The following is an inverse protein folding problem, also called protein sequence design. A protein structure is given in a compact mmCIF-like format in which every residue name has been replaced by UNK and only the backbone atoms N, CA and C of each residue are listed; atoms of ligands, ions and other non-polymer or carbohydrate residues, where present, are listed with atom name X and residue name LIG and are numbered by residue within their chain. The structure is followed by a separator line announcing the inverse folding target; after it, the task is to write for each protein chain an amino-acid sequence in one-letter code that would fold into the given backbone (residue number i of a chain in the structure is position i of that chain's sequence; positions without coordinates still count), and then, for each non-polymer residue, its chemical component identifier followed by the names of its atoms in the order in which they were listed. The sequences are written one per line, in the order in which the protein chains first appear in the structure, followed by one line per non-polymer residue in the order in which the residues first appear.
data_IF_764714200599
#
_entry.id   IF_764714200599
#
_cell.length_a   1.000
_cell.length_b   1.000
_cell.length_c   1.000
_cell.angle_alpha   90.00
_cell.angle_beta   90.00
_cell.angle_gamma   90.00
#
_symmetry.space_group_name_H-M   'P 1'
#
loop_
_entity.id
_entity.type
_entity.pdbx_description
1 polymer ?
#
# COMPACT_ATOMS: atom_id res chain seq x y z
N UNK A 1 -3.42 -9.65 19.40
CA UNK A 1 -4.12 -8.52 19.21
C UNK A 1 -3.84 -7.07 19.32
N UNK A 2 -3.74 -6.13 18.60
CA UNK A 2 -3.36 -4.79 18.79
C UNK A 2 -4.33 -4.21 19.12
N UNK A 3 -4.58 -3.38 20.14
CA UNK A 3 -5.58 -2.72 21.08
C UNK A 3 -6.24 -1.70 20.51
N UNK A 4 -7.57 -1.41 20.60
CA UNK A 4 -7.89 -0.40 19.50
C UNK A 4 -7.37 0.75 20.32
N UNK A 5 -6.81 1.20 21.79
CA UNK A 5 -5.79 2.24 22.13
C UNK A 5 -4.76 2.19 21.53
N UNK A 6 -3.99 1.18 20.91
CA UNK A 6 -2.89 1.39 20.15
C UNK A 6 -2.61 2.01 18.85
N UNK A 7 -4.03 1.32 17.91
CA UNK A 7 -4.14 1.65 16.51
C UNK A 7 -4.79 3.37 17.08
N UNK A 8 -5.53 3.37 17.94
CA UNK A 8 -5.49 5.33 18.04
C UNK A 8 -4.25 5.84 17.89
N UNK A 9 -3.63 5.60 19.18
CA UNK A 9 -2.29 6.11 19.25
C UNK A 9 -1.26 5.82 18.07
N UNK A 10 -1.11 5.01 17.62
CA UNK A 10 -0.50 4.63 16.26
C UNK A 10 -1.17 5.88 14.90
N UNK A 11 -2.53 6.00 15.11
CA UNK A 11 -3.01 6.99 14.10
C UNK A 11 -2.58 8.25 14.23
N UNK A 12 -2.42 8.78 15.73
CA UNK A 12 -1.63 10.13 16.26
C UNK A 12 -0.92 10.48 15.63
N UNK A 13 0.44 9.69 16.06
CA UNK A 13 1.40 9.57 15.54
C UNK A 13 1.82 9.50 14.12
N UNK A 14 1.22 9.49 13.09
CA UNK A 14 0.95 9.12 12.06
C UNK A 14 0.37 10.38 11.45
N UNK A 15 -0.01 10.87 11.79
CA UNK A 15 -0.79 12.21 11.26
C UNK A 15 -0.23 13.70 11.57
N UNK A 16 0.86 13.01 12.81
CA UNK A 16 1.69 14.15 13.56
C UNK A 16 2.77 14.21 12.36
N UNK A 17 3.02 12.51 12.42
CA UNK A 17 4.28 12.98 10.80
C UNK A 17 4.10 13.79 9.55
N UNK A 18 2.64 13.05 8.93
CA UNK A 18 2.64 13.96 8.09
C UNK A 18 1.88 15.17 8.19
N UNK A 19 2.10 15.75 9.14
CA UNK A 19 1.82 17.59 8.98
C UNK A 19 3.35 17.81 9.26
N UNK A 20 4.29 17.57 9.90
CA UNK A 20 5.75 17.63 10.06
C UNK A 20 6.30 17.50 8.55
N UNK A 21 6.30 16.70 7.77
CA UNK A 21 6.47 16.70 6.14
C UNK A 21 5.86 17.81 5.09
N UNK A 22 4.45 18.31 5.54
CA UNK A 22 3.94 19.06 4.81
C UNK A 22 4.49 20.61 4.86
N UNK A 23 3.87 21.20 3.96
CA UNK A 23 4.35 23.12 3.48
C UNK A 23 3.29 23.43 4.75
N UNK A 24 3.31 24.09 5.36
CA UNK A 24 2.71 25.30 6.04
C UNK A 24 2.35 26.51 5.38
N UNK A 25 1.32 25.72 5.02
CA UNK A 25 -0.13 26.75 4.46
C UNK A 25 -1.31 27.28 5.46
N UNK A 26 -1.49 27.95 5.37
CA UNK A 26 -2.78 28.31 6.64
C UNK A 26 -3.65 28.01 5.60
N UNK A 27 -5.03 27.72 6.06
CA UNK A 27 -6.65 27.76 5.76
C UNK A 27 -7.24 28.88 5.49
N UNK A 28 -6.81 29.45 4.75
CA UNK A 28 -7.40 30.32 3.20
C UNK A 28 -8.18 29.40 2.36
N UNK A 29 -8.87 28.68 2.56
CA UNK A 29 -10.13 28.20 1.73
C UNK A 29 -10.73 29.71 1.21
N UNK A 30 -11.04 29.43 -0.37
CA UNK A 30 -11.46 30.45 -1.20
C UNK A 30 -12.79 30.84 -0.43
N UNK A 31 -13.31 32.09 -0.35
CA UNK A 31 -14.56 32.59 0.21
C UNK A 31 -15.73 31.79 -1.06
N UNK A 32 -16.68 30.85 -0.80
CA UNK A 32 -17.71 30.49 -1.63
C UNK A 32 -18.79 31.70 -1.95
N UNK A 33 -18.55 32.24 -3.07
CA UNK A 33 -19.18 33.38 -3.24
C UNK A 33 -20.48 33.39 -3.76
N UNK A 34 -21.46 32.62 -2.62
CA UNK A 34 -22.66 32.98 -3.14
C UNK A 34 -23.46 31.96 -1.63
N UNK A 35 -23.42 32.31 -0.49
CA UNK A 35 -24.20 31.11 0.12
C UNK A 35 -24.99 32.37 0.35
N UNK A 36 -26.08 32.36 0.67
CA UNK A 36 -27.10 33.13 1.09
C UNK A 36 -27.17 33.06 3.02
N UNK A 37 -27.31 34.29 3.25
CA UNK A 37 -26.86 34.83 4.70
C UNK A 37 -28.01 34.37 5.41
N UNK A 38 -29.33 34.05 4.67
CA UNK A 38 -30.65 33.39 5.51
C UNK A 38 -30.47 31.66 5.78
N UNK A 39 -29.38 31.22 5.01
CA UNK A 39 -29.10 29.63 5.30
C UNK A 39 -29.18 29.50 6.76
N UNK A 40 -29.88 28.26 7.05
CA UNK A 40 -30.09 28.13 8.05
C UNK A 40 -29.17 27.34 9.44
N UNK A 41 -27.37 27.26 8.27
CA UNK A 41 -26.47 26.47 9.02
C UNK A 41 -25.15 27.39 8.48
N UNK A 42 -25.32 28.70 7.84
CA UNK A 42 -24.56 29.47 7.20
C UNK A 42 -23.32 29.91 8.09
N UNK A 43 -22.85 29.43 8.67
CA UNK A 43 -22.13 29.63 9.75
C UNK A 43 -21.20 28.56 9.44
N UNK A 44 -21.58 27.11 9.13
CA UNK A 44 -21.12 26.20 9.03
C UNK A 44 -20.86 25.85 7.07
N UNK A 45 -21.59 26.11 6.41
CA UNK A 45 -21.84 26.39 5.28
C UNK A 45 -20.95 27.07 4.07
N UNK A 46 -20.57 28.38 4.71
CA UNK A 46 -19.54 29.18 4.19
C UNK A 46 -18.25 28.63 4.42
N UNK A 47 -18.01 27.71 4.88
CA UNK A 47 -16.79 26.98 4.85
C UNK A 47 -16.84 26.05 3.76
N UNK A 48 -17.64 25.85 2.58
CA UNK A 48 -17.54 24.91 1.99
C UNK A 48 -17.59 23.59 2.26
N UNK A 49 -17.77 22.69 3.51
CA UNK A 49 -17.01 21.40 3.65
C UNK A 49 -18.05 20.60 3.04
N UNK A 50 -19.14 20.69 2.76
CA UNK A 50 -19.78 19.66 1.65
C UNK A 50 -20.19 20.74 0.81
N UNK A 51 -20.24 20.24 -0.64
CA UNK A 51 -20.40 20.47 -1.89
C UNK A 51 -21.04 19.37 -2.45
N UNK A 52 -22.34 20.21 -3.73
CA UNK A 52 -23.50 18.57 -4.54
C UNK A 52 -23.05 19.49 -5.59
N UNK A 53 -22.18 18.40 -6.60
CA UNK A 53 -21.42 18.76 -7.47
C UNK A 53 -21.80 17.95 -8.74
N UNK A 54 -22.77 18.42 -9.75
CA UNK A 54 -23.34 18.27 -10.66
C UNK A 54 -23.66 16.20 -10.74
N UNK A 55 -23.52 16.03 -11.95
CA UNK A 55 -24.29 14.34 -11.72
C UNK A 55 -22.89 13.54 -12.74
N UNK A 56 -22.75 12.20 -12.31
CA UNK A 56 -21.99 11.61 -12.62
C UNK A 56 -22.51 10.94 -14.41
N UNK A 57 -21.91 10.15 -15.47
CA UNK A 57 -22.45 9.43 -16.18
C UNK A 57 -23.51 8.60 -15.89
N UNK A 58 -24.28 8.25 -14.99
CA UNK A 58 -25.21 7.87 -15.01
C UNK A 58 -26.05 8.65 -14.05
N UNK A 59 -26.65 9.66 -14.29
CA UNK A 59 -27.55 10.78 -13.65
C UNK A 59 -27.58 10.59 -11.84
N UNK A 60 -26.14 10.06 -11.33
CA UNK A 60 -25.88 10.02 -9.52
C UNK A 60 -25.50 11.12 -9.46
N UNK A 61 -25.89 11.99 -8.29
CA UNK A 61 -25.76 13.41 -7.69
C UNK A 61 -23.98 13.14 -7.17
N UNK A 62 -23.24 13.90 -7.14
CA UNK A 62 -21.96 13.99 -6.67
C UNK A 62 -21.63 14.44 -5.47
N UNK A 63 -21.57 14.25 -4.46
CA UNK A 63 -21.26 14.88 -3.08
C UNK A 63 -20.02 14.69 -2.90
N UNK A 64 -19.34 16.54 -2.65
CA UNK A 64 -18.21 16.35 -1.99
C UNK A 64 -17.75 16.63 -0.54
N UNK A 65 -16.97 16.12 -0.07
CA UNK A 65 -16.55 16.27 1.04
C UNK A 65 -15.00 16.73 1.09
N UNK A 66 -14.92 17.96 1.69
CA UNK A 66 -13.43 18.56 1.53
C UNK A 66 -12.54 19.06 2.62
N UNK A 67 -11.73 18.12 3.26
CA UNK A 67 -11.08 18.46 4.15
C UNK A 67 -10.17 19.54 4.77
N UNK A 68 -9.48 20.31 3.61
CA UNK A 68 -9.08 21.57 3.31
C UNK A 68 -9.92 22.71 3.75
N UNK A 69 -11.59 22.32 3.68
CA UNK A 69 -12.30 23.20 4.04
C UNK A 69 -12.45 23.65 5.34
N UNK A 70 -12.10 22.23 6.41
CA UNK A 70 -12.30 22.53 7.88
C UNK A 70 -11.61 23.52 8.65
N UNK A 71 -12.15 24.46 9.16
CA UNK A 71 -12.06 24.94 10.15
C UNK A 71 -10.81 24.42 11.52
N UNK A 72 -10.46 24.85 12.10
CA UNK A 72 -9.50 24.57 13.39
C UNK A 72 -10.62 24.32 14.11
N UNK A 73 -10.80 23.06 15.18
CA UNK A 73 -11.73 21.94 15.41
C UNK A 73 -12.34 23.20 17.29
N UNK A 74 -11.41 24.12 17.53
CA UNK A 74 -11.96 24.69 18.27
C UNK A 74 -12.82 26.03 17.64
N UNK A 75 -13.32 26.24 16.92
CA UNK A 75 -14.38 27.41 15.65
C UNK A 75 -15.08 26.61 15.28
N UNK A 76 -15.24 25.39 15.12
CA UNK A 76 -15.82 24.23 14.79
C UNK A 76 -16.99 23.50 15.51
N UNK A 77 -18.16 23.79 15.62
CA UNK A 77 -19.23 23.18 16.40
C UNK A 77 -19.60 21.72 15.57
N UNK A 78 -19.09 20.86 16.16
CA UNK A 78 -19.32 19.71 15.44
C UNK A 78 -20.30 19.07 16.13
N UNK A 79 -21.63 19.66 16.59
CA UNK A 79 -22.98 19.28 16.28
C UNK A 79 -23.53 19.67 14.99
N UNK A 80 -23.13 21.11 15.55
CA UNK A 80 -23.89 21.95 14.22
C UNK A 80 -23.03 20.95 12.79
N UNK A 81 -21.93 21.04 12.78
CA UNK A 81 -21.42 20.65 11.67
C UNK A 81 -22.05 18.79 11.62
N UNK A 82 -22.76 18.10 12.19
CA UNK A 82 -23.46 16.94 12.01
C UNK A 82 -24.76 17.35 11.07
N UNK A 83 -25.15 18.22 11.86
CA UNK A 83 -26.79 18.58 11.68
C UNK A 83 -26.98 18.72 9.95
N UNK A 84 -25.58 19.58 9.99
CA UNK A 84 -25.57 20.48 8.64
C UNK A 84 -25.00 19.20 7.44
N UNK A 85 -24.61 18.23 8.20
CA UNK A 85 -23.98 17.17 6.84
C UNK A 85 -25.86 16.31 6.51
N UNK A 86 -26.30 15.85 7.51
CA UNK A 86 -27.68 15.44 8.02
C UNK A 86 -28.52 16.50 7.00
N UNK A 87 -28.74 17.65 7.07
CA UNK A 87 -29.48 18.21 6.41
C UNK A 87 -28.98 18.57 4.85
N UNK A 88 -28.19 18.41 4.08
CA UNK A 88 -27.15 18.01 2.93
C UNK A 88 -27.52 16.58 2.33
N UNK A 89 -27.07 15.53 3.11
CA UNK A 89 -27.44 14.85 2.58
C UNK A 89 -29.22 13.90 2.42
N UNK A 90 -29.93 14.52 3.02
CA UNK A 90 -31.62 14.34 3.57
C UNK A 90 -32.17 14.41 2.06
N UNK A 91 -31.44 15.50 1.55
CA UNK A 91 -32.24 16.54 0.03
C UNK A 91 -31.69 14.73 -1.48
N UNK A 92 -30.90 13.87 -0.84
CA UNK A 92 -30.46 13.27 -1.92
C UNK A 92 -30.28 12.22 -1.60
N UNK A 93 -29.92 11.53 -0.46
CA UNK A 93 -30.12 9.88 0.04
C UNK A 93 -30.99 9.15 -0.60
N UNK A 94 -32.40 9.24 -0.58
CA UNK A 94 -33.58 8.53 -1.78
C UNK A 94 -32.90 8.15 -2.73
N UNK A 95 -32.30 9.16 -3.61
CA UNK A 95 -31.50 8.69 -4.50
C UNK A 95 -30.05 7.71 -4.98
N UNK A 96 -29.51 7.30 -5.94
CA UNK A 96 -28.55 6.91 -6.24
C UNK A 96 -27.21 8.08 -6.22
N UNK A 97 -26.34 8.13 -4.89
CA UNK A 97 -25.51 9.01 -5.28
C UNK A 97 -24.14 8.38 -4.95
N UNK A 98 -22.96 9.10 -5.07
CA UNK A 98 -21.43 9.07 -5.30
C UNK A 98 -21.19 10.15 -3.92
N UNK A 99 -20.09 9.58 -3.17
CA UNK A 99 -19.51 10.66 -2.24
C UNK A 99 -18.03 10.31 -2.09
N UNK A 100 -17.49 11.78 -2.73
CA UNK A 100 -16.11 12.26 -3.14
C UNK A 100 -15.50 12.98 -1.59
N UNK A 101 -14.71 12.27 -1.24
CA UNK A 101 -14.20 12.69 0.43
C UNK A 101 -12.76 13.22 -0.30
N UNK A 102 -12.51 14.32 -0.41
CA UNK A 102 -11.23 14.95 -0.37
C UNK A 102 -10.28 15.26 0.64
N UNK A 103 -9.01 14.14 1.17
CA UNK A 103 -8.88 14.08 2.60
C UNK A 103 -7.41 14.97 2.64
N UNK A 104 -6.87 15.80 1.89
CA UNK A 104 -6.25 16.75 1.85
C UNK A 104 -6.24 17.87 2.51
N UNK A 105 -5.47 18.54 3.42
CA UNK A 105 -5.58 19.38 4.27
C UNK A 105 -6.19 18.72 6.17
N UNK A 106 -6.44 17.94 6.22
CA UNK A 106 -6.63 17.35 7.25
C UNK A 106 -5.38 17.72 8.47
N UNK A 107 -5.99 17.81 9.33
CA UNK A 107 -4.54 18.01 10.56
C UNK A 107 -5.21 17.95 12.37
N UNK A 108 -4.00 18.10 12.86
CA UNK A 108 -4.45 17.52 13.78
C UNK A 108 -4.98 18.45 14.47
N UNK A 109 -5.08 20.16 14.24
CA UNK A 109 -5.81 21.28 14.48
C UNK A 109 -7.20 21.56 14.21
N UNK A 110 -7.67 20.61 12.95
CA UNK A 110 -9.00 20.37 12.55
C UNK A 110 -9.82 19.27 12.50
N UNK A 111 -8.96 18.05 12.94
CA UNK A 111 -9.73 16.55 12.46
C UNK A 111 -10.87 16.87 13.45
N UNK A 112 -11.76 16.17 13.05
CA UNK A 112 -12.88 15.18 14.52
C UNK A 112 -12.25 14.53 15.07
N UNK A 113 -12.69 14.17 16.45
CA UNK A 113 -12.19 12.75 17.23
C UNK A 113 -12.82 11.51 17.05
N UNK A 114 -11.87 10.99 17.03
CA UNK A 114 -12.65 9.30 17.00
C UNK A 114 -13.85 9.01 17.38
N UNK A 115 -13.92 9.49 18.90
CA UNK A 115 -15.19 9.29 19.08
C UNK A 115 -16.38 10.43 18.80
N UNK A 116 -16.06 12.04 17.95
CA UNK A 116 -16.99 12.13 16.85
C UNK A 116 -17.21 11.35 15.87
N UNK A 117 -16.36 10.78 15.09
CA UNK A 117 -16.29 10.00 14.27
C UNK A 117 -17.40 8.77 13.81
N UNK A 118 -17.45 8.29 15.13
CA UNK A 118 -17.80 6.92 16.17
C UNK A 118 -19.39 6.96 16.07
N UNK A 119 -19.32 8.02 16.73
CA UNK A 119 -20.70 8.70 16.92
C UNK A 119 -21.61 9.30 15.58
N UNK A 120 -21.12 10.04 14.77
CA UNK A 120 -21.66 10.15 13.11
C UNK A 120 -21.75 9.27 12.61
N UNK A 121 -21.17 8.31 12.39
CA UNK A 121 -21.34 7.00 11.76
C UNK A 121 -21.91 6.25 12.15
N UNK A 122 -22.73 6.57 13.22
CA UNK A 122 -24.17 5.28 13.88
C UNK A 122 -25.44 6.04 14.05
N UNK A 123 -25.18 7.69 13.70
CA UNK A 123 -26.18 8.47 13.22
C UNK A 123 -26.72 8.63 11.52
N UNK A 124 -25.79 8.00 10.93
CA UNK A 124 -25.71 7.84 9.42
C UNK A 124 -26.45 6.39 9.16
N UNK A 125 -27.86 6.21 9.38
CA UNK A 125 -28.52 5.12 9.36
C UNK A 125 -28.73 3.98 8.40
N UNK A 126 -29.63 3.23 8.13
CA UNK A 126 -29.92 2.68 6.79
C UNK A 126 -30.07 3.50 5.50
N UNK A 127 -30.80 4.83 5.79
CA UNK A 127 -31.48 5.72 4.63
C UNK A 127 -29.88 5.93 3.37
N UNK A 128 -28.51 6.65 4.52
CA UNK A 128 -27.85 7.15 3.95
C UNK A 128 -26.79 6.32 3.24
N UNK A 129 -27.15 4.97 3.62
CA UNK A 129 -25.90 3.71 3.41
C UNK A 129 -26.57 2.75 2.44
N UNK A 130 -28.01 2.84 2.01
CA UNK A 130 -28.46 1.84 1.03
C UNK A 130 -27.84 2.68 -0.35
N UNK A 131 -28.23 3.99 -0.88
CA UNK A 131 -28.35 4.15 -2.40
C UNK A 131 -26.88 5.16 -2.47
N UNK A 132 -25.71 5.32 -1.95
CA UNK A 132 -24.35 5.36 -2.01
C UNK A 132 -23.98 4.10 -2.75
N UNK A 133 -23.67 4.37 -3.63
CA UNK A 133 -22.94 3.52 -4.90
C UNK A 133 -21.13 3.71 -4.87
N UNK A 134 -21.06 4.54 -4.47
CA UNK A 134 -19.27 4.81 -4.56
C UNK A 134 -19.23 5.83 -3.14
N UNK A 135 -18.11 5.27 -2.46
CA UNK A 135 -17.32 6.61 -1.31
C UNK A 135 -15.62 6.85 -2.52
N UNK A 136 -15.11 7.70 -2.72
CA UNK A 136 -14.29 7.96 -3.32
C UNK A 136 -13.40 8.34 -1.99
N UNK A 137 -12.00 7.83 -1.50
CA UNK A 137 -11.24 8.90 -0.57
C UNK A 137 -10.01 9.42 -1.48
N UNK A 138 -9.66 10.43 -1.75
CA UNK A 138 -8.86 11.08 -2.78
C UNK A 138 -7.71 11.63 -2.32
N UNK A 139 -6.29 10.91 -2.07
CA UNK A 139 -5.23 11.82 -1.47
C UNK A 139 -5.15 11.00 -0.37
N UNK A 140 -5.28 9.58 -0.05
CA UNK A 140 -5.33 9.18 1.25
C UNK A 140 -4.31 8.68 1.85
N UNK A 141 -3.94 9.27 3.22
CA UNK A 141 -2.50 9.02 4.02
C UNK A 141 -2.77 7.50 4.47
N UNK A 142 -1.72 7.89 5.16
CA UNK A 142 -1.97 6.41 5.89
C UNK A 142 -2.35 6.95 7.38
N UNK A 143 -2.81 8.06 7.97
CA UNK A 143 -3.78 8.31 9.01
C UNK A 143 -5.02 7.86 8.52
N UNK A 144 -5.91 7.88 7.59
CA UNK A 144 -6.96 7.58 7.25
C UNK A 144 -7.26 6.35 6.81
N UNK A 145 -6.18 5.47 6.30
CA UNK A 145 -6.40 4.24 6.26
C UNK A 145 -6.26 3.37 8.15
N UNK A 146 -5.42 3.69 9.08
CA UNK A 146 -5.69 3.38 10.25
C UNK A 146 -6.84 3.49 10.72
N UNK A 147 -7.39 4.76 10.90
CA UNK A 147 -9.01 5.18 10.92
C UNK A 147 -9.92 4.12 10.33
N UNK A 148 -9.59 4.05 9.07
CA UNK A 148 -10.47 3.18 8.70
C UNK A 148 -9.98 1.57 9.14
N UNK A 149 -8.99 1.20 10.10
CA UNK A 149 -9.16 -0.01 10.34
C UNK A 149 -9.58 -0.13 11.73
N UNK A 150 -9.73 1.03 12.31
CA UNK A 150 -10.44 1.11 14.13
C UNK A 150 -11.78 1.07 13.35
N UNK A 151 -12.33 1.46 12.53
CA UNK A 151 -13.95 1.20 12.69
C UNK A 151 -13.92 0.32 11.56
N UNK A 152 -13.19 -0.24 10.97
CA UNK A 152 -13.42 -2.05 9.97
C UNK A 152 -14.45 -3.20 11.17
N UNK A 153 -15.00 -3.17 12.42
CA UNK A 153 -15.51 -3.99 12.87
C UNK A 153 -16.96 -3.09 12.73
N UNK A 154 -16.96 -2.03 13.04
CA UNK A 154 -18.84 -1.27 12.67
C UNK A 154 -19.14 -1.01 11.44
N UNK A 155 -18.20 -1.27 10.75
CA UNK A 155 -18.37 -0.86 9.16
C UNK A 155 -19.22 -2.80 8.47
N UNK A 156 -20.20 -2.42 7.99
CA UNK A 156 -20.79 -4.04 7.31
C UNK A 156 -20.31 -3.91 6.01
N UNK A 157 -20.31 -5.25 5.71
CA UNK A 157 -19.12 -5.56 4.25
C UNK A 157 -19.50 -5.49 3.31
N UNK A 158 -20.85 -4.99 3.39
CA UNK A 158 -21.21 -4.42 1.80
C UNK A 158 -20.90 -2.89 1.84
N UNK A 159 -21.04 -2.14 2.50
CA UNK A 159 -20.64 -0.64 2.81
C UNK A 159 -19.01 -0.59 2.77
N UNK A 160 -18.08 -1.36 2.91
CA UNK A 160 -16.43 -1.74 2.62
C UNK A 160 -16.46 -2.01 1.35
N UNK A 161 -17.09 -2.42 0.90
CA UNK A 161 -17.25 -2.51 -0.61
C UNK A 161 -17.40 -1.53 -1.83
N UNK A 162 -18.08 -0.63 -1.11
CA UNK A 162 -18.26 0.87 -1.46
C UNK A 162 -17.30 1.72 -1.22
N UNK A 163 -16.39 1.64 -1.00
CA UNK A 163 -14.96 2.10 -0.87
C UNK A 163 -13.73 2.42 -1.27
N UNK A 164 -13.81 3.23 -2.23
CA UNK A 164 -12.35 3.34 -3.24
C UNK A 164 -11.11 4.41 -2.85
N UNK A 165 -9.81 4.00 -2.63
CA UNK A 165 -8.86 4.74 -2.79
C UNK A 165 -8.38 5.43 -3.71
N UNK A 166 -8.24 6.77 -3.85
CA UNK A 166 -7.67 7.21 -5.23
C UNK A 166 -6.77 7.95 -5.39
N UNK A 167 -5.21 7.82 -5.66
CA UNK A 167 -3.92 8.63 -4.77
C UNK A 167 -4.39 10.02 -6.01
N UNK A 168 -4.35 10.21 -7.35
CA UNK A 168 -4.48 11.38 -8.08
C UNK A 168 -5.70 11.57 -8.76
N UNK A 169 -5.70 12.97 -9.14
CA UNK A 169 -7.02 13.38 -9.24
C UNK A 169 -7.69 12.54 -10.89
N UNK A 170 -6.95 12.18 -11.59
CA UNK A 170 -7.00 12.03 -12.97
C UNK A 170 -7.55 10.76 -12.58
N UNK A 171 -7.45 9.60 -12.17
CA UNK A 171 -7.96 8.41 -11.57
C UNK A 171 -9.27 8.80 -11.49
N UNK A 172 -10.07 9.97 -11.23
CA UNK A 172 -10.98 10.18 -10.72
C UNK A 172 -12.24 10.00 -11.95
N UNK A 173 -11.32 10.74 -13.29
CA UNK A 173 -11.79 10.89 -14.45
C UNK A 173 -12.57 9.21 -15.40
N UNK A 174 -11.93 8.06 -15.14
CA UNK A 174 -12.38 6.63 -15.51
C UNK A 174 -13.67 6.29 -14.70
N UNK A 175 -14.14 7.18 -13.66
CA UNK A 175 -14.98 6.55 -12.74
C UNK A 175 -16.34 7.53 -12.89
N UNK A 176 -16.06 9.08 -13.06
CA UNK A 176 -17.12 10.13 -12.65
C UNK A 176 -16.72 10.91 -13.74
N UNK A 177 -18.04 11.66 -13.78
CA UNK A 177 -17.96 12.98 -14.82
C UNK A 177 -16.90 13.98 -14.42
N UNK A 178 -15.56 14.31 -14.35
CA UNK A 178 -14.67 15.33 -14.18
C UNK A 178 -14.90 16.31 -14.24
N UNK A 179 -15.80 16.69 -15.33
CA UNK A 179 -15.97 18.19 -15.70
C UNK A 179 -16.73 18.94 -14.83
N UNK A 180 -17.60 18.08 -14.09
CA UNK A 180 -19.71 18.57 -13.32
C UNK A 180 -18.50 18.02 -11.68
N UNK A 181 -16.96 18.13 -11.59
CA UNK A 181 -16.58 17.76 -10.31
C UNK A 181 -15.77 18.64 -9.94
N UNK A 182 -16.22 19.48 -8.01
CA UNK A 182 -15.89 21.11 -8.04
C UNK A 182 -14.81 20.59 -7.38
N UNK A 183 -13.57 20.82 -7.48
CA UNK A 183 -12.16 20.65 -7.07
C UNK A 183 -11.61 21.65 -6.43
N UNK A 184 -11.65 21.83 -4.68
CA UNK A 184 -11.27 22.84 -4.17
C UNK A 184 -9.45 23.18 -4.82
N UNK A 185 -9.30 24.34 -5.33
CA UNK A 185 -7.97 24.67 -5.23
C UNK A 185 -6.66 24.31 -4.98
N UNK A 186 -6.73 24.31 -3.48
CA UNK A 186 -5.71 23.66 -2.79
C UNK A 186 -5.47 22.06 -2.80
N UNK A 187 -6.79 21.30 -3.53
CA UNK A 187 -6.94 19.69 -3.65
C UNK A 187 -6.06 19.86 -5.07
N UNK A 188 -6.29 20.26 -6.00
CA UNK A 188 -5.74 20.46 -7.46
C UNK A 188 -4.39 21.06 -7.16
N UNK A 189 -3.67 21.85 -6.95
CA UNK A 189 -2.48 22.02 -6.19
C UNK A 189 -0.98 20.93 -5.65
N UNK A 190 -2.09 20.45 -4.61
CA UNK A 190 -1.54 19.39 -3.80
C UNK A 190 -1.36 18.39 -5.31
N UNK A 191 -2.33 17.91 -5.91
CA UNK A 191 -2.22 16.52 -6.98
C UNK A 191 -1.11 17.37 -8.10
N UNK A 192 -0.97 18.38 -8.24
CA UNK A 192 0.04 18.92 -8.86
C UNK A 192 1.04 18.86 -8.40
N UNK A 193 1.56 18.79 -7.00
CA UNK A 193 2.65 19.31 -6.20
C UNK A 193 2.74 17.26 -6.12
N UNK A 194 1.77 17.05 -6.18
CA UNK A 194 2.16 14.82 -5.98
C UNK A 194 2.89 14.46 -6.73
N UNK A 195 2.06 14.92 -8.25
CA UNK A 195 2.10 14.85 -10.43
C UNK A 195 4.07 15.24 -10.11
N UNK A 196 4.09 16.51 -9.20
CA UNK A 196 5.18 17.02 -9.73
C UNK A 196 6.45 16.10 -8.70
N UNK A 197 6.07 15.64 -7.87
CA UNK A 197 7.18 15.19 -6.79
C UNK A 197 7.05 13.69 -7.78
N UNK A 198 6.32 13.37 -7.94
CA UNK A 198 6.03 11.89 -9.24
C UNK A 198 7.13 12.37 -10.48
N UNK A 199 7.09 13.33 -10.78
CA UNK A 199 8.47 13.86 -12.07
C UNK A 199 9.00 14.64 -11.33
N UNK A 200 9.81 15.30 -10.75
CA UNK A 200 10.83 15.62 -9.67
C UNK A 200 11.19 14.86 -8.79
N UNK A 201 10.56 14.30 -7.90
CA UNK A 201 11.18 13.57 -7.22
C UNK A 201 10.97 12.01 -7.55
N UNK A 202 11.68 10.72 -6.95
CA UNK A 202 12.57 9.68 -7.28
C UNK A 202 11.18 9.12 -8.30
N UNK A 203 11.61 8.40 -9.38
CA UNK A 203 10.52 7.72 -10.10
C UNK A 203 10.02 6.34 -9.37
N UNK A 204 8.67 6.16 -9.02
CA UNK A 204 8.49 4.62 -8.49
C UNK A 204 9.20 3.62 -9.54
N UNK A 205 10.24 3.20 -9.00
CA UNK A 205 10.88 1.86 -9.84
C UNK A 205 11.17 1.85 -11.14
N UNK A 206 11.05 2.20 -11.75
CA UNK A 206 11.76 1.89 -13.20
C UNK A 206 13.14 2.27 -12.59
N UNK A 207 13.51 1.35 -12.29
CA UNK A 207 15.04 1.48 -12.28
C UNK A 207 16.16 2.22 -12.97
N UNK A 208 16.25 3.46 -13.48
CA UNK A 208 17.18 3.86 -14.24
C UNK A 208 18.06 4.01 -13.25
N UNK A 209 19.47 3.83 -13.81
CA UNK A 209 20.70 3.36 -12.93
C UNK A 209 20.60 4.92 -12.66
N UNK A 210 21.37 5.08 -11.46
CA UNK A 210 21.56 6.63 -10.67
C UNK A 210 22.52 7.31 -11.39
N UNK A 211 22.80 8.64 -11.32
CA UNK A 211 23.36 9.77 -12.56
C UNK A 211 24.93 9.34 -11.84
N UNK A 212 25.37 8.39 -11.61
CA UNK A 212 26.72 7.78 -11.08
C UNK A 212 26.74 6.53 -11.65
N UNK A 213 27.91 5.76 -11.85
CA UNK A 213 27.65 4.69 -12.37
C UNK A 213 28.06 3.88 -11.09
N UNK A 214 27.14 2.31 -10.74
CA UNK A 214 26.88 1.62 -9.60
C UNK A 214 28.55 1.22 -8.97
N UNK A 215 29.21 1.36 -7.56
CA UNK A 215 30.02 1.56 -7.31
C UNK A 215 30.30 -0.45 -7.78
N UNK A 216 31.56 -0.78 -7.93
CA UNK A 216 32.35 -1.59 -8.63
C UNK A 216 31.71 -3.33 -7.72
N UNK A 217 31.11 -2.93 -6.37
CA UNK A 217 30.74 -3.62 -5.37
C UNK A 217 29.28 -3.79 -4.95
N UNK A 218 28.73 -2.78 -5.95
CA UNK A 218 27.67 -2.77 -5.46
C UNK A 218 26.42 -3.78 -5.64
N UNK A 219 25.36 -4.35 -4.75
CA UNK A 219 24.67 -4.85 -4.09
C UNK A 219 23.62 -4.89 -4.15
N UNK A 220 22.85 -3.63 -3.87
CA UNK A 220 21.60 -2.92 -3.69
C UNK A 220 20.67 -2.51 -4.91
N UNK A 221 20.09 -2.33 -6.04
CA UNK A 221 19.63 -1.39 -7.02
C UNK A 221 20.02 -1.52 -8.31
N UNK A 222 20.69 -3.17 -8.16
CA UNK A 222 21.73 -3.44 -9.56
C UNK A 222 20.99 -5.07 -10.10
N UNK A 223 20.81 -5.26 -11.25
CA UNK A 223 20.43 -6.57 -11.40
C UNK A 223 21.33 -7.24 -11.14
N UNK A 224 20.86 -8.63 -11.15
CA UNK A 224 21.26 -9.89 -11.07
C UNK A 224 22.39 -10.61 -11.77
N UNK A 225 22.36 -10.04 -13.02
CA UNK A 225 23.55 -10.08 -13.81
C UNK A 225 24.76 -9.83 -13.55
N UNK A 226 24.21 -7.89 -13.30
CA UNK A 226 25.47 -7.26 -12.85
C UNK A 226 26.09 -7.66 -11.22
N UNK A 227 25.57 -8.36 -10.31
CA UNK A 227 25.79 -9.12 -9.24
C UNK A 227 26.70 -10.22 -9.79
N UNK A 228 26.15 -11.21 -10.68
CA UNK A 228 26.89 -12.68 -11.08
C UNK A 228 28.28 -11.73 -11.21
N UNK A 229 28.01 -11.03 -12.30
CA UNK A 229 29.19 -10.93 -12.68
C UNK A 229 30.63 -9.70 -11.42
N UNK A 230 30.12 -9.45 -10.79
CA UNK A 230 30.92 -8.55 -9.67
C UNK A 230 31.24 -9.45 -8.73
N UNK A 231 30.86 -10.84 -8.87
CA UNK A 231 31.06 -12.06 -7.88
C UNK A 231 31.30 -13.53 -8.23
N UNK A 232 32.15 -13.07 -9.07
CA UNK A 232 33.09 -14.12 -9.94
C UNK A 232 32.09 -15.36 -10.34
N UNK A 233 30.88 -14.90 -10.93
CA UNK A 233 30.12 -15.69 -11.35
C UNK A 233 29.41 -16.68 -10.27
N UNK A 234 29.24 -15.81 -9.21
CA UNK A 234 28.16 -16.79 -8.34
C UNK A 234 27.00 -16.70 -8.66
N UNK A 235 26.39 -18.05 -8.38
CA UNK A 235 25.00 -18.55 -8.66
C UNK A 235 23.63 -17.25 -8.22
N UNK A 236 23.98 -17.84 -6.57
CA UNK A 236 23.32 -17.12 -6.24
C UNK A 236 23.54 -15.71 -5.36
N UNK A 237 22.89 -14.76 -5.30
CA UNK A 237 23.83 -13.32 -4.50
C UNK A 237 24.04 -13.63 -3.10
N UNK A 238 25.01 -12.87 -3.17
CA UNK A 238 26.04 -13.12 -1.70
C UNK A 238 25.02 -12.52 -0.22
N UNK A 239 23.99 -11.08 -0.38
CA UNK A 239 23.32 -11.01 0.08
C UNK A 239 22.35 -12.08 0.47
N UNK A 240 21.44 -12.86 -0.70
CA UNK A 240 20.59 -13.86 -0.59
C UNK A 240 21.27 -15.02 0.45
N UNK A 241 22.05 -15.36 0.01
CA UNK A 241 23.05 -16.58 0.51
C UNK A 241 22.97 -16.07 1.79
N UNK A 242 23.85 -15.19 2.47
CA UNK A 242 24.41 -15.09 3.57
C UNK A 242 23.31 -14.64 4.75
N UNK A 243 22.12 -14.10 4.44
CA UNK A 243 20.68 -13.85 4.70
C UNK A 243 19.70 -15.03 5.35
N UNK A 244 19.92 -15.75 4.04
CA UNK A 244 19.47 -17.38 3.71
C UNK A 244 19.99 -17.89 4.57
N UNK A 245 21.00 -18.32 5.07
CA UNK A 245 21.85 -19.21 5.46
C UNK A 245 21.89 -18.70 7.32
N UNK A 246 22.34 -18.12 7.59
CA UNK A 246 21.97 -17.07 9.07
C UNK A 246 20.26 -17.20 9.65
N UNK A 247 19.40 -17.13 8.54
CA UNK A 247 18.05 -17.37 9.17
C UNK A 247 17.50 -18.92 8.89
N UNK A 248 18.16 -19.55 8.22
CA UNK A 248 18.20 -21.30 8.43
C UNK A 248 18.60 -21.46 9.52
N UNK A 249 19.87 -21.35 10.46
CA UNK A 249 20.70 -21.86 11.20
C UNK A 249 20.05 -21.31 12.34
N UNK A 250 19.32 -20.01 12.27
CA UNK A 250 18.86 -19.08 14.04
C UNK A 250 17.50 -18.73 13.64
N UNK A 251 16.57 -18.77 12.46
CA UNK A 251 15.52 -17.94 12.44
C UNK A 251 14.29 -18.97 12.40
N UNK A 252 14.86 -19.89 11.49
CA UNK A 252 13.71 -20.71 11.72
C UNK A 252 12.20 -20.57 12.86
N UNK A 253 12.30 -20.77 13.68
CA UNK A 253 11.50 -21.15 15.12
C UNK A 253 11.21 -19.52 15.53
N UNK A 254 11.68 -18.86 15.15
CA UNK A 254 11.54 -17.00 15.48
C UNK A 254 10.26 -16.61 15.26
N UNK A 255 9.55 -16.32 16.55
CA UNK A 255 7.95 -15.89 16.01
C UNK A 255 7.73 -14.60 15.05
N UNK A 256 7.13 -14.03 13.88
CA UNK A 256 6.72 -13.25 12.98
C UNK A 256 7.70 -13.19 12.52
N UNK A 257 9.21 -13.75 12.10
CA UNK A 257 9.91 -13.87 11.29
C UNK A 257 9.81 -13.46 10.04
N UNK A 258 10.17 -12.82 9.13
CA UNK A 258 9.83 -11.74 7.98
C UNK A 258 8.43 -11.02 8.08
N UNK A 259 7.73 -10.86 9.22
CA UNK A 259 6.26 -9.82 9.75
C UNK A 259 6.87 -8.91 10.39
N UNK A 260 8.13 -8.93 11.04
CA UNK A 260 8.22 -7.86 12.40
C UNK A 260 8.99 -6.89 11.45
N UNK A 261 9.04 -5.64 11.68
CA UNK A 261 10.04 -4.67 11.39
C UNK A 261 11.64 -4.38 12.38
N UNK A 262 12.44 -4.23 11.22
CA UNK A 262 13.69 -3.78 12.19
C UNK A 262 13.65 -2.57 11.96
N UNK A 263 14.66 -1.94 12.98
CA UNK A 263 15.37 -0.36 12.44
C UNK A 263 15.76 -0.27 11.38
N UNK A 264 14.90 0.98 10.90
CA UNK A 264 15.21 1.62 9.73
C UNK A 264 16.52 2.00 9.08
N UNK A 265 16.99 2.77 10.20
CA UNK A 265 18.88 3.28 10.26
C UNK A 265 19.43 2.09 10.44
N UNK A 266 19.68 1.01 10.95
CA UNK A 266 20.43 -0.14 11.21
C UNK A 266 20.19 -0.41 9.26
N UNK A 267 19.38 -1.21 8.73
CA UNK A 267 19.17 -1.35 7.72
C UNK A 267 19.64 -0.44 6.02
N UNK A 268 19.41 0.37 6.50
CA UNK A 268 20.43 1.56 5.41
C UNK A 268 21.57 1.41 5.94
N UNK A 269 22.07 1.08 7.35
CA UNK A 269 23.61 1.17 7.50
C UNK A 269 23.87 -0.32 6.60
N UNK A 270 23.71 -1.11 6.90
CA UNK A 270 24.00 -2.89 6.31
C UNK A 270 23.73 -2.86 4.41
N UNK A 271 22.97 -2.28 4.51
CA UNK A 271 22.89 -2.10 2.78
C UNK A 271 24.28 -0.92 2.12
N UNK A 272 24.53 -0.32 2.91
CA UNK A 272 25.72 0.58 2.73
C UNK A 272 27.10 -0.11 2.60
N UNK A 273 27.27 -1.05 3.49
CA UNK A 273 28.24 -2.32 4.22
C UNK A 273 28.00 -3.15 2.93
N UNK A 274 26.96 -3.80 2.22
CA UNK A 274 27.24 -4.69 1.51
C UNK A 274 27.71 -3.94 0.01
N UNK A 275 26.97 -2.72 -0.11
CA UNK A 275 27.57 -1.93 -1.26
C UNK A 275 28.31 -1.92 -1.49
N UNK A 276 29.43 -1.46 -0.58
CA UNK A 276 31.24 -1.10 -0.52
C UNK A 276 31.68 -2.02 -0.56
N UNK A 277 31.19 -3.84 -0.65
CA UNK A 277 31.82 -4.99 -0.63
C UNK A 277 32.25 -5.36 0.80
N UNK A 278 32.12 -4.22 2.10
CA UNK A 278 32.23 -5.06 3.70
C UNK A 278 31.76 -5.87 3.70
N UNK A 279 32.30 -6.81 4.56
CA UNK A 279 31.69 -8.13 5.62
C UNK A 279 30.66 -7.56 6.40
N UNK A 280 29.59 -8.59 6.38
CA UNK A 280 28.29 -8.18 7.01
C UNK A 280 28.68 -9.70 7.87
N UNK A 281 28.48 -9.30 9.26
CA UNK A 281 27.92 -10.35 10.26
C UNK A 281 26.69 -10.27 11.08
N UNK A 282 25.59 -10.98 10.58
CA UNK A 282 24.18 -10.73 11.44
C UNK A 282 24.61 -11.82 12.90
N UNK A 283 25.32 -12.15 13.53
CA UNK A 283 25.66 -12.64 14.45
C UNK A 283 26.18 -11.03 15.68
N UNK A 284 27.13 -9.91 15.40
CA UNK A 284 26.83 -8.78 15.65
C UNK A 284 25.80 -8.32 16.05
N UNK A 285 24.27 -8.55 15.47
CA UNK A 285 22.73 -7.54 15.44
C UNK A 285 22.23 -8.25 16.47
N UNK A 286 21.46 -7.77 17.80
CA UNK A 286 20.94 -8.10 18.44
C UNK A 286 19.55 -8.89 17.84
N UNK A 287 18.98 -8.49 16.73
CA UNK A 287 17.79 -8.73 16.14
C UNK A 287 17.84 -9.80 15.07
N UNK A 288 17.46 -10.74 15.42
CA UNK A 288 16.97 -11.93 14.06
C UNK A 288 16.35 -11.88 13.23
N UNK A 289 15.27 -10.42 13.29
CA UNK A 289 14.69 -9.86 12.39
C UNK A 289 15.27 -9.15 11.10
N UNK A 290 16.70 -8.59 11.80
CA UNK A 290 17.33 -7.42 10.23
C UNK A 290 17.26 -8.49 9.16
N UNK A 291 18.39 -9.40 8.99
CA UNK A 291 18.59 -10.30 7.99
C UNK A 291 17.24 -11.05 7.83
N UNK A 292 16.04 -10.81 7.82
CA UNK A 292 15.03 -11.12 7.40
C UNK A 292 13.97 -9.66 6.52
N UNK A 293 14.64 -8.57 6.81
CA UNK A 293 14.49 -7.48 6.34
C UNK A 293 15.31 -6.82 5.30
N UNK A 294 16.42 -7.56 5.55
CA UNK A 294 17.32 -7.77 4.38
C UNK A 294 17.61 -8.14 3.23
N UNK A 295 16.96 -9.42 3.41
CA UNK A 295 16.96 -10.21 2.07
C UNK A 295 15.53 -9.47 1.43
N UNK A 296 14.14 -9.12 2.16
CA UNK A 296 13.30 -8.59 1.80
C UNK A 296 13.36 -7.32 0.94
N UNK A 297 14.52 -6.54 1.54
CA UNK A 297 15.08 -5.40 0.26
C UNK A 297 15.53 -5.27 -0.48
N UNK A 298 16.40 -6.41 -0.23
CA UNK A 298 17.16 -6.86 -1.84
C UNK A 298 16.13 -7.19 -2.73
N UNK A 299 15.26 -7.83 -2.34
CA UNK A 299 14.54 -8.64 -3.89
C UNK A 299 13.78 -7.30 -4.23
N UNK A 300 13.14 -6.68 -3.31
CA UNK A 300 12.27 -5.24 -3.88
C UNK A 300 13.29 -4.18 -4.29
N UNK A 301 14.17 -4.01 -4.27
CA UNK A 301 14.99 -3.05 -5.13
C UNK A 301 15.75 -3.55 -5.97
N UNK A 302 15.62 -4.76 -6.76
CA UNK A 302 16.25 -5.40 -8.15
C UNK A 302 15.31 -4.37 -9.12
N UNK A 303 16.14 -4.11 -10.05
CA UNK A 303 15.89 -3.87 -11.51
C UNK A 303 14.51 -4.22 -11.92
N UNK A 304 14.19 -5.69 -12.06
CA UNK A 304 13.24 -6.30 -12.00
C UNK A 304 12.64 -7.67 -11.36
N UNK A 305 11.81 -7.57 -10.87
CA UNK A 305 11.26 -8.35 -9.90
C UNK A 305 11.52 -9.63 -10.43
N UNK A 306 11.97 -10.47 -9.39
CA UNK A 306 12.63 -11.65 -9.25
C UNK A 306 11.74 -12.88 -10.38
N UNK A 307 10.51 -12.32 -10.40
CA UNK A 307 9.82 -13.57 -11.72
C UNK A 307 9.54 -12.80 -12.65
N UNK A 308 10.57 -12.14 -13.02
CA UNK A 308 10.26 -10.76 -14.29
C UNK A 308 9.08 -10.40 -14.46
N UNK A 309 8.93 -9.31 -15.48
CA UNK A 309 7.89 -8.63 -15.78
C UNK A 309 6.78 -9.39 -16.82
N UNK A 310 7.58 -10.47 -17.47
CA UNK A 310 6.78 -10.89 -18.14
C UNK A 310 6.13 -11.95 -17.97
N UNK A 311 5.94 -12.28 -16.58
CA UNK A 311 4.92 -13.53 -15.96
C UNK A 311 3.93 -12.61 -15.11
N UNK A 312 4.04 -11.08 -15.10
CA UNK A 312 3.07 -10.60 -14.09
C UNK A 312 1.81 -10.52 -14.69
N UNK A 313 1.91 -10.64 -15.69
CA UNK A 313 0.12 -10.63 -16.18
C UNK A 313 -0.35 -12.18 -16.54
N UNK A 314 0.40 -12.92 -16.59
CA UNK A 314 -0.17 -14.49 -15.79
C UNK A 314 -0.82 -14.58 -14.61
N UNK A 315 0.52 -14.17 -14.22
CA UNK A 315 0.31 -14.49 -12.32
C UNK A 315 -1.32 -13.38 -11.73
N UNK A 316 -1.36 -12.24 -12.33
CA UNK A 316 -2.79 -11.86 -12.50
C UNK A 316 -3.93 -12.63 -13.09
N UNK A 317 -3.97 -13.32 -14.03
CA UNK A 317 -4.78 -14.10 -14.44
C UNK A 317 -5.18 -16.08 -13.50
N UNK A 318 -4.33 -15.50 -12.73
CA UNK A 318 -4.36 -16.97 -11.95
C UNK A 318 -5.92 -16.61 -11.30
N UNK A 319 -6.81 -15.82 -11.13
CA UNK A 319 -7.82 -16.24 -10.47
C UNK A 319 -9.00 -16.34 -11.07
N UNK A 320 -8.67 -16.27 -12.48
CA UNK A 320 -9.37 -16.94 -13.85
C UNK A 320 -9.56 -18.05 -14.04
N UNK A 321 -8.47 -18.93 -13.35
CA UNK A 321 -8.22 -20.30 -13.47
C UNK A 321 -8.88 -21.05 -12.24
N UNK A 322 -9.46 -22.18 -12.36
CA UNK A 322 -10.52 -22.77 -11.78
C UNK A 322 -9.02 -23.49 -10.61
N UNK A 323 -9.51 -23.53 -9.11
CA UNK A 323 -8.93 -23.51 -8.40
C UNK A 323 -7.87 -25.19 -8.11
N UNK A 324 -8.40 -25.94 -8.73
CA UNK A 324 -7.93 -27.26 -9.25
C UNK A 324 -6.69 -27.09 -10.05
N UNK A 325 -7.02 -26.26 -11.23
CA UNK A 325 -5.34 -26.57 -11.91
C UNK A 325 -4.61 -25.02 -11.64
N UNK A 326 -4.71 -24.01 -10.67
CA UNK A 326 -4.09 -23.30 -10.09
C UNK A 326 -2.35 -23.72 -9.78
N UNK A 327 -2.34 -25.13 -9.09
CA UNK A 327 -0.84 -25.12 -9.07
C UNK A 327 -0.28 -25.85 -10.51
N UNK A 328 -0.87 -26.59 -11.22
CA UNK A 328 -0.67 -26.67 -12.62
C UNK A 328 -0.04 -25.90 -13.47
N UNK A 329 -0.78 -24.23 -13.61
CA UNK A 329 -0.71 -22.99 -14.04
C UNK A 329 0.57 -22.29 -13.22
N UNK A 330 0.76 -22.37 -11.79
CA UNK A 330 1.90 -21.77 -11.16
C UNK A 330 3.29 -22.43 -12.14
N UNK A 331 3.23 -23.88 -11.96
CA UNK A 331 4.44 -24.52 -12.59
C UNK A 331 4.63 -24.50 -13.88
N UNK A 332 3.84 -23.84 -14.43
CA UNK A 332 3.82 -23.28 -15.90
C UNK A 332 4.48 -22.25 -16.07
N UNK A 333 4.20 -21.07 -15.15
CA UNK A 333 4.65 -19.64 -14.94
C UNK A 333 5.88 -19.80 -14.74
N UNK A 334 6.37 -20.79 -13.70
CA UNK A 334 7.93 -20.82 -13.13
C UNK A 334 8.92 -21.26 -14.06
N UNK A 335 7.79 -22.33 -15.07
CA UNK A 335 9.21 -23.07 -16.44
C UNK A 335 9.03 -22.03 -16.96
N UNK A 336 8.11 -21.16 -17.29
CA UNK A 336 8.48 -20.16 -18.28
C UNK A 336 9.67 -18.87 -17.93
N UNK A 337 10.36 -18.47 -16.61
CA UNK A 337 11.25 -18.01 -16.59
C UNK A 337 12.63 -18.00 -16.76
N UNK A 338 13.31 -17.23 -17.27
CA UNK A 338 15.08 -17.32 -17.36
C UNK A 338 14.92 -18.41 -16.82
N UNK A 339 16.98 -19.02 -16.97
CA UNK A 339 17.46 -19.88 -16.54
C UNK A 339 18.03 -19.70 -15.02
N UNK A 340 18.53 -18.29 -14.82
CA UNK A 340 19.19 -17.76 -14.15
C UNK A 340 17.86 -17.70 -13.05
N UNK A 341 16.68 -16.54 -13.33
CA UNK A 341 15.85 -16.41 -12.57
C UNK A 341 15.47 -17.19 -11.66
N UNK A 342 15.05 -18.66 -12.51
CA UNK A 342 14.25 -19.61 -11.89
C UNK A 342 15.35 -20.52 -10.99
N UNK A 343 16.57 -20.45 -10.67
CA UNK A 343 17.82 -20.62 -9.97
C UNK A 343 17.29 -19.76 -8.97
N UNK A 344 17.89 -18.74 -8.69
CA UNK A 344 17.59 -17.82 -8.04
C UNK A 344 16.46 -18.13 -7.24
N UNK A 345 14.82 -17.94 -7.71
CA UNK A 345 13.55 -17.93 -7.52
C UNK A 345 13.38 -19.38 -6.21
N UNK A 346 14.21 -20.75 -7.28
CA UNK A 346 13.99 -21.96 -6.69
C UNK A 346 14.41 -21.72 -5.00
N UNK A 347 15.68 -21.20 -5.25
CA UNK A 347 16.71 -20.99 -3.96
C UNK A 347 15.82 -20.22 -2.87
N UNK A 348 15.20 -19.25 -3.25
CA UNK A 348 14.34 -18.97 -2.22
C UNK A 348 12.87 -18.74 -1.80
N UNK A 349 12.33 -19.68 -2.77
CA UNK A 349 11.44 -20.70 -2.23
C UNK A 349 11.54 -21.82 -1.65
N UNK A 350 12.23 -22.55 -1.62
CA UNK A 350 13.29 -23.20 -0.97
C UNK A 350 13.43 -23.04 0.39
N UNK A 351 13.77 -21.88 0.64
CA UNK A 351 14.04 -21.44 1.87
C UNK A 351 12.61 -21.16 2.23
N UNK A 352 11.77 -20.14 1.71
CA UNK A 352 10.47 -20.00 2.24
C UNK A 352 9.31 -20.99 2.55
N UNK A 353 9.64 -22.29 1.99
CA UNK A 353 9.09 -23.36 2.38
C UNK A 353 9.53 -24.25 3.54
N UNK A 354 10.56 -23.93 3.58
CA UNK A 354 11.31 -24.39 5.10
C UNK A 354 10.67 -23.61 6.28
N UNK A 355 10.48 -22.01 6.63
CA UNK A 355 10.65 -21.57 6.89
C UNK A 355 8.56 -21.63 7.61
N UNK A 356 8.04 -22.09 6.40
CA UNK A 356 6.45 -22.40 6.05
C UNK A 356 6.53 -23.71 7.18
N UNK A 357 7.35 -24.65 6.97
CA UNK A 357 7.08 -26.19 7.86
C UNK A 357 7.19 -25.39 9.42
N UNK A 358 7.36 -24.81 9.78
CA UNK A 358 8.13 -24.47 11.40
C UNK A 358 6.93 -23.64 11.78
N UNK A 359 5.87 -23.09 10.75
CA UNK A 359 4.87 -22.08 11.32
C UNK A 359 4.22 -22.82 12.79
N UNK A 360 4.26 -24.13 13.29
CA UNK A 360 3.89 -23.96 14.66
C UNK A 360 4.19 -22.68 15.75
N UNK A 361 5.72 -23.19 15.37
CA UNK A 361 6.39 -22.09 16.22
C UNK A 361 6.35 -20.43 15.80
N UNK A 362 6.66 -20.46 14.43
CA UNK A 362 7.39 -19.48 14.12
C UNK A 362 6.08 -18.45 13.63
N UNK A 363 4.89 -19.17 13.51
CA UNK A 363 3.43 -18.54 13.10
C UNK A 363 3.21 -17.90 11.95
N UNK A 364 4.04 -18.40 10.27
CA UNK A 364 4.64 -17.78 9.63
C UNK A 364 4.21 -18.83 8.26
N UNK A 365 2.78 -19.10 7.92
CA UNK A 365 1.98 -20.48 7.45
C UNK A 365 2.62 -19.53 6.12
N UNK A 366 2.69 -20.85 4.67
CA UNK A 366 3.08 -19.97 3.21
C UNK A 366 1.46 -19.14 3.42
N UNK A 367 0.42 -18.62 3.48
CA UNK A 367 -0.45 -17.72 3.31
C UNK A 367 0.30 -16.44 3.94
N UNK A 368 0.60 -16.41 5.32
CA UNK A 368 1.47 -15.16 5.78
C UNK A 368 2.57 -14.90 5.17
N UNK A 369 3.05 -15.96 4.59
CA UNK A 369 4.78 -15.52 4.23
C UNK A 369 4.24 -14.93 2.64
N UNK A 370 3.19 -15.13 2.00
CA UNK A 370 3.06 -14.73 0.59
C UNK A 370 2.38 -12.96 0.79
N UNK A 371 1.31 -12.90 1.68
CA UNK A 371 1.21 -11.77 2.25
C UNK A 371 2.08 -10.38 2.18
N UNK A 372 3.63 -11.13 2.76
CA UNK A 372 4.83 -10.54 2.81
C UNK A 372 5.21 -10.43 1.91
N UNK A 373 5.80 -11.48 0.71
CA UNK A 373 6.92 -11.62 -0.11
C UNK A 373 6.19 -11.29 -1.68
N UNK A 374 5.24 -11.60 -1.83
CA UNK A 374 4.53 -11.53 -3.09
C UNK A 374 4.55 -10.55 -4.33
N UNK A 375 4.81 -8.75 -2.84
CA UNK A 375 5.15 -7.58 -4.20
C UNK A 375 6.23 -7.64 -3.85
N UNK A 376 7.66 -8.35 -2.83
CA UNK A 376 9.10 -7.89 -3.64
C UNK A 376 9.07 -9.42 -4.65
N UNK A 377 8.34 -10.22 -4.83
CA UNK A 377 8.48 -10.89 -5.66
C UNK A 377 7.78 -10.50 -7.79
N UNK A 378 7.05 -10.13 -7.47
CA UNK A 378 5.83 -9.82 -8.74
C UNK A 378 5.58 -8.52 -8.22
N UNK A 379 5.79 -7.73 -9.38
CA UNK A 379 5.43 -6.01 -9.35
C UNK A 379 4.78 -5.83 -11.01
N UNK A 380 4.00 -4.90 -11.04
CA UNK A 380 3.85 -4.13 -12.50
C UNK A 380 5.21 -3.35 -13.22
N UNK A 381 5.39 -3.42 -14.15
CA UNK A 381 6.33 -2.81 -15.34
C UNK A 381 6.25 -0.78 -14.93
N UNK A 382 5.23 -0.81 -14.68
CA UNK A 382 4.68 0.77 -14.62
C UNK A 382 3.83 1.12 -13.17
N UNK A 383 3.98 1.91 -12.54
CA UNK A 383 3.16 2.37 -11.19
C UNK A 383 3.46 1.24 -10.14
N UNK A 384 2.76 1.45 -9.07
CA UNK A 384 2.24 0.85 -8.25
C UNK A 384 1.45 -0.15 -7.95
N UNK A 385 1.53 -1.25 -7.82
CA UNK A 385 0.51 -2.84 -7.27
C UNK A 385 -0.58 -2.42 -6.76
N UNK A 386 -1.17 -2.06 -7.58
CA UNK A 386 -3.04 -2.00 -7.23
C UNK A 386 -3.45 -3.17 -6.05
N UNK A 387 -4.46 -2.41 -5.36
CA UNK A 387 -4.92 -3.73 -4.03
C UNK A 387 -5.92 -4.67 -4.77
N UNK A 388 -6.31 -4.27 -5.76
CA UNK A 388 -7.15 -5.09 -6.75
C UNK A 388 -5.78 -6.21 -7.31
N UNK A 389 -4.57 -5.83 -7.43
CA UNK A 389 -3.13 -7.07 -7.69
C UNK A 389 -3.25 -7.69 -7.07
N UNK A 390 -3.12 -7.30 -5.46
CA UNK A 390 -2.77 -8.03 -4.42
C UNK A 390 -3.00 -9.31 -4.34
N UNK A 391 -4.31 -9.70 -4.26
CA UNK A 391 -5.07 -11.30 -4.30
C UNK A 391 -4.41 -12.35 -5.11
N UNK A 392 -4.23 -11.69 -6.46
CA UNK A 392 -3.66 -12.84 -7.44
C UNK A 392 -2.55 -13.08 -6.86
N UNK A 393 -1.70 -11.88 -6.93
CA UNK A 393 0.07 -12.30 -6.68
C UNK A 393 0.33 -13.12 -5.15
N UNK A 394 -0.81 -12.50 -4.38
CA UNK A 394 -0.54 -13.82 -2.92
C UNK A 394 -1.35 -14.95 -3.04
N UNK A 395 -2.14 -14.84 -3.84
CA UNK A 395 -2.50 -17.04 -3.75
C UNK A 395 -1.41 -17.46 -4.85
N UNK A 396 -0.93 -16.97 -5.69
CA UNK A 396 0.31 -17.26 -6.22
C UNK A 396 1.34 -17.76 -5.20
N UNK A 397 1.65 -16.99 -4.95
CA UNK A 397 3.07 -16.69 -3.98
C UNK A 397 2.29 -18.05 -2.95
N UNK A 398 1.24 -18.27 -2.45
CA UNK A 398 1.24 -18.75 -1.64
C UNK A 398 1.25 -20.71 -2.06
N UNK A 399 0.91 -20.42 -3.05
CA UNK A 399 1.21 -21.73 -4.13
C UNK A 399 2.34 -22.21 -4.22
N UNK A 400 2.90 -21.46 -4.44
CA UNK A 400 4.81 -21.40 -4.50
C UNK A 400 5.02 -22.21 -3.31
N UNK A 401 4.84 -21.44 -2.82
CA UNK A 401 5.25 -21.80 -1.18
C UNK A 401 4.54 -23.32 -0.62
N UNK A 402 3.64 -23.75 -0.93
CA UNK A 402 2.94 -24.54 -0.07
C UNK A 402 3.05 -25.51 -0.97
N UNK A 403 2.93 -25.39 -2.32
CA UNK A 403 2.93 -26.61 -3.41
C UNK A 403 4.70 -26.42 -3.80
N UNK A 404 5.67 -26.35 -3.25
CA UNK A 404 6.97 -26.53 -3.57
C UNK A 404 7.97 -27.70 -4.42
N UNK A 405 7.89 -28.74 -3.92
CA UNK A 405 8.00 -29.59 -4.52
C UNK A 405 7.34 -29.41 -5.69
N UNK A 406 6.38 -29.94 -6.04
CA UNK A 406 5.32 -29.90 -7.30
C UNK A 406 5.66 -29.07 -7.92
N UNK A 407 5.65 -27.82 -7.82
CA UNK A 407 5.79 -26.68 -8.95
C UNK A 407 7.79 -26.44 -9.29
N UNK A 408 8.57 -27.09 -8.41
CA UNK A 408 10.09 -26.81 -8.98
C UNK A 408 10.34 -28.03 -9.09
N UNK A 409 9.50 -29.46 -8.79
CA UNK A 409 10.40 -30.20 -9.11
C UNK A 409 10.70 -30.69 -10.19
N UNK A 410 9.91 -30.31 -11.76
CA UNK A 410 9.98 -30.78 -13.52
C UNK A 410 11.69 -30.25 -13.68
N UNK A 411 11.94 -28.77 -13.24
CA UNK A 411 13.17 -28.69 -14.26
C UNK A 411 14.24 -29.05 -12.86
N UNK A 412 15.27 -29.31 -13.63
CA UNK A 412 16.40 -29.29 -12.82
C UNK A 412 17.63 -28.66 -13.71
N UNK A 413 18.34 -27.91 -12.85
CA UNK A 413 19.27 -27.07 -13.71
C UNK A 413 20.68 -27.41 -13.10
N UNK A 414 21.61 -27.52 -13.89
CA UNK A 414 23.27 -28.46 -13.82
C UNK A 414 23.84 -27.67 -12.77
N UNK A 415 23.92 -26.12 -12.39
CA UNK A 415 23.89 -25.42 -11.19
C UNK A 415 23.46 -24.78 -10.38
N UNK A 416 21.96 -25.61 -10.10
CA UNK A 416 21.40 -25.66 -9.16
C UNK A 416 21.88 -25.33 -7.53
N UNK A 417 22.01 -24.58 -6.80
CA UNK A 417 22.06 -24.37 -5.55
C UNK A 417 21.04 -24.26 -4.43
N UNK A 418 20.67 -25.45 -3.63
CA UNK A 418 19.39 -25.18 -2.49
C UNK A 418 19.62 -25.01 -0.77
N UNK A 419 18.93 -23.77 -0.33
CA UNK A 419 19.37 -23.24 0.81
C UNK A 419 20.11 -24.36 2.56
#
# INVERSE_FOLDING_TARGET
MTSVSDLEQLAEIELQREEDEGPVTSPNGPPCSSTDLSHPFYDIARHGIIQVSGDDKYGRKLIVFSSCCLPPSHQLDHLRLLQYLRFTLDQYVEMDYILVYFHYGLRSANKPSLKWLRETYNEFDRKYKKNLKALYVVHPTNFIRIVWNIFKPLISHKFGKKLTYVNYLDELRDHLNYEQLIVPPDVIKHDEKLRAAQKAGPSPTANKPPPRPPLPTQQFGVSLQYIRERNAGAIIPPVMTQTVTYLKGKGLKTEGIFRRSARVQLIKDIQKLYNLGKPVNFEHYSDIHVPAVILKTFLRELPEPLLTFRVYGQVQDIMKVESSLRVSRCKQIIESLPEYDFIVAKYLLCFLHMVSQESISNKMSASNLACVFGVNLVWPRHGSVSLTALMPINICTEILIEHFHTVFGSRCCTAEVLP
#
